data_IF_798466183666
#
_entry.id   IF_798466183666
#
_cell.length_a   1.000
_cell.length_b   1.000
_cell.length_c   1.000
_cell.angle_alpha   90.00
_cell.angle_beta   90.00
_cell.angle_gamma   90.00
#
_symmetry.space_group_name_H-M   'P 1'
#
loop_
_entity.id
_entity.type
_entity.pdbx_description
1 polymer ?
#
# COMPACT_ATOMS: atom_id res chain seq x y z
N UNK A 1 2.27 -13.58 3.53
CA UNK A 1 0.97 -13.56 3.64
C UNK A 1 0.42 -12.13 3.68
N UNK A 2 -0.23 -11.66 3.44
CA UNK A 2 -0.91 -10.41 3.43
C UNK A 2 -2.65 -10.80 3.19
N UNK A 3 -3.58 -10.11 4.04
CA UNK A 3 -4.97 -11.21 3.82
C UNK A 3 -5.46 -10.70 2.75
N UNK A 4 -6.62 -11.18 2.18
CA UNK A 4 -7.32 -11.16 1.01
C UNK A 4 -8.10 -9.42 0.87
N UNK A 5 -7.78 -8.41 0.84
CA UNK A 5 -8.21 -7.16 0.98
C UNK A 5 -7.27 -5.74 0.75
N UNK A 6 -6.54 -5.72 -0.32
CA UNK A 6 -5.72 -5.12 -0.88
C UNK A 6 -5.91 -3.65 -1.01
N UNK A 7 -5.27 -2.72 -1.81
CA UNK A 7 -5.73 -1.52 -2.33
C UNK A 7 -6.97 -1.12 -2.79
N UNK A 8 -7.55 -2.60 -2.53
CA UNK A 8 -8.93 -2.11 -3.37
C UNK A 8 -10.40 -1.61 -2.63
N UNK A 9 -9.73 -2.61 -1.26
CA UNK A 9 -10.57 -1.78 -0.13
C UNK A 9 -10.35 -0.70 0.17
N UNK A 10 -9.40 0.28 0.00
CA UNK A 10 -8.59 1.97 -0.26
C UNK A 10 -9.70 2.66 -1.11
N UNK A 11 -10.04 1.95 -2.16
CA UNK A 11 -10.98 2.21 -3.42
C UNK A 11 -12.57 2.04 -3.18
N UNK A 12 -12.73 1.28 -2.41
CA UNK A 12 -14.14 1.02 -2.02
C UNK A 12 -14.57 2.13 -0.84
N UNK A 13 -13.68 2.06 0.07
CA UNK A 13 -13.77 3.10 1.06
C UNK A 13 -13.80 4.26 1.03
N UNK A 14 -12.80 4.77 -0.40
CA UNK A 14 -13.48 6.28 -1.13
C UNK A 14 -14.62 6.55 -1.62
N UNK A 15 -15.39 5.44 -1.94
CA UNK A 15 -16.64 5.29 -2.30
C UNK A 15 -17.76 5.36 -1.48
N UNK A 16 -17.58 5.02 -0.54
CA UNK A 16 -17.95 5.32 0.38
C UNK A 16 -18.22 6.50 1.30
N UNK A 17 -17.25 7.10 1.45
CA UNK A 17 -17.04 8.48 2.01
C UNK A 17 -17.50 9.72 1.15
N UNK A 18 -17.30 9.63 -0.80
CA UNK A 18 -17.24 10.53 -1.45
C UNK A 18 -19.43 10.51 -1.34
N UNK A 19 -19.77 9.10 -1.39
CA UNK A 19 -21.33 8.47 -1.34
C UNK A 19 -21.86 9.54 0.18
N UNK A 20 -21.31 9.37 1.20
CA UNK A 20 -21.52 9.94 2.65
C UNK A 20 -21.39 11.34 2.76
N UNK A 21 -21.11 11.82 1.62
CA UNK A 21 -20.41 13.23 1.20
C UNK A 21 -22.18 13.97 -0.10
N UNK A 22 -22.41 13.21 -0.44
CA UNK A 22 -23.67 13.24 -0.76
C UNK A 22 -23.81 13.43 -2.44
N UNK A 23 -22.68 12.53 -2.71
CA UNK A 23 -22.71 12.25 -4.05
C UNK A 23 -23.43 10.68 -4.63
N UNK A 24 -23.59 9.73 -5.59
CA UNK A 24 -24.43 8.71 -6.19
C UNK A 24 -23.21 8.10 -7.11
N UNK A 25 -21.95 7.15 -6.38
CA UNK A 25 -21.47 6.38 -7.34
C UNK A 25 -22.06 5.03 -6.60
N UNK A 26 -21.54 4.30 -7.53
CA UNK A 26 -22.18 2.50 -7.48
C UNK A 26 -20.55 1.78 -8.01
N UNK A 27 -20.54 0.87 -7.72
CA UNK A 27 -19.68 -0.08 -8.15
C UNK A 27 -19.40 -0.23 -9.47
N UNK A 28 -20.12 0.14 -10.37
CA UNK A 28 -19.78 0.54 -11.59
C UNK A 28 -18.73 1.47 -11.93
N UNK A 29 -18.44 2.61 -11.15
CA UNK A 29 -17.97 3.36 -11.22
C UNK A 29 -16.46 3.46 -10.37
N UNK A 30 -15.82 2.34 -10.08
CA UNK A 30 -15.23 2.02 -9.91
C UNK A 30 -13.59 2.69 -10.10
N UNK A 31 -13.75 2.36 -11.83
CA UNK A 31 -12.27 3.30 -12.29
C UNK A 31 -12.06 4.47 -12.28
N UNK A 32 -13.59 5.32 -12.00
CA UNK A 32 -13.41 7.08 -12.00
C UNK A 32 -12.77 7.20 -10.02
N UNK A 33 -13.52 6.51 -8.86
CA UNK A 33 -13.32 6.14 -8.06
C UNK A 33 -11.70 5.99 -7.62
N UNK A 34 -11.26 5.25 -8.66
CA UNK A 34 -9.44 4.92 -8.38
C UNK A 34 -8.54 5.95 -9.32
N UNK A 35 -8.82 6.78 -9.98
CA UNK A 35 -8.70 7.90 -10.74
C UNK A 35 -8.92 8.99 -9.74
N UNK A 36 -9.93 9.49 -9.00
CA UNK A 36 -9.80 10.57 -8.28
C UNK A 36 -8.82 10.03 -6.89
N UNK A 37 -8.84 8.79 -6.11
CA UNK A 37 -7.55 8.40 -5.36
C UNK A 37 -6.73 8.52 -5.65
N UNK A 38 -6.29 8.72 -7.07
CA UNK A 38 -4.79 8.57 -7.90
C UNK A 38 -4.30 10.25 -7.69
N UNK A 39 -5.91 11.55 -8.37
CA UNK A 39 -4.99 12.43 -8.34
C UNK A 39 -5.32 13.44 -7.40
N UNK A 40 -6.97 12.98 -6.79
CA UNK A 40 -7.22 14.21 -5.84
C UNK A 40 -6.19 13.81 -4.01
N UNK A 41 -6.40 12.84 -4.10
CA UNK A 41 -6.06 11.68 -2.43
C UNK A 41 -4.92 12.36 -1.96
N UNK A 42 -4.32 12.15 -0.31
CA UNK A 42 -3.26 12.47 0.19
C UNK A 42 -3.32 11.88 0.84
N UNK A 43 -2.13 11.51 1.94
CA UNK A 43 -2.21 11.40 3.70
C UNK A 43 -1.62 12.62 4.17
N UNK A 44 -2.88 13.02 4.99
CA UNK A 44 -2.20 14.15 5.94
C UNK A 44 -1.78 13.69 7.15
N UNK A 45 -0.53 14.97 7.42
CA UNK A 45 0.28 14.71 8.46
C UNK A 45 -0.54 14.72 9.72
N UNK A 46 -1.67 15.82 9.82
CA UNK A 46 -2.33 15.38 11.55
C UNK A 46 -3.75 15.61 10.49
N UNK A 47 -4.72 14.56 10.68
CA UNK A 47 -5.74 14.51 10.23
C UNK A 47 -6.96 14.83 11.11
N UNK A 48 -6.45 15.24 12.36
CA UNK A 48 -7.30 15.81 13.98
C UNK A 48 -7.78 17.22 13.08
N UNK A 49 -6.12 17.82 13.42
CA UNK A 49 -6.29 19.57 13.14
C UNK A 49 -6.78 19.68 11.61
N UNK A 50 -7.00 19.16 10.27
CA UNK A 50 -7.10 19.22 9.15
C UNK A 50 -8.88 19.16 9.06
N UNK A 51 -9.20 18.11 9.74
CA UNK A 51 -10.61 17.73 9.71
C UNK A 51 -11.38 19.11 10.85
N UNK A 52 -10.52 20.28 11.75
CA UNK A 52 -11.18 21.18 12.45
C UNK A 52 -10.87 22.35 11.76
N UNK A 53 -10.78 22.22 10.39
CA UNK A 53 -10.23 23.61 9.73
C UNK A 53 -11.48 23.48 8.39
N UNK A 54 -12.35 24.62 8.72
CA UNK A 54 -13.02 24.91 7.37
C UNK A 54 -12.30 25.35 6.21
N UNK A 55 -11.28 24.69 5.71
CA UNK A 55 -10.61 24.97 4.92
C UNK A 55 -11.08 25.04 3.40
N UNK A 56 -11.84 26.16 2.45
CA UNK A 56 -11.91 25.91 1.13
C UNK A 56 -10.47 25.61 0.67
N UNK A 57 -9.63 25.53 1.13
CA UNK A 57 -8.03 25.31 0.22
C UNK A 57 -8.29 24.32 0.17
N UNK A 58 -8.77 23.13 0.79
CA UNK A 58 -8.98 21.72 0.98
C UNK A 58 -9.58 20.73 -0.25
N UNK A 59 -10.83 21.84 -0.64
CA UNK A 59 -12.04 21.33 -1.93
C UNK A 59 -11.02 21.64 -3.34
N UNK A 60 -11.29 20.40 -4.07
CA UNK A 60 -10.98 20.77 -5.06
C UNK A 60 -12.05 19.88 -5.88
N UNK A 61 -12.19 20.76 -7.54
CA UNK A 61 -13.55 20.64 -8.35
C UNK A 61 -12.72 19.18 -9.36
N UNK A 62 -13.97 18.09 -9.59
CA UNK A 62 -13.26 16.57 -10.48
C UNK A 62 -13.87 16.69 -11.13
N UNK A 63 -13.70 16.83 -12.45
CA UNK A 63 -13.96 16.60 -13.98
C UNK A 63 -14.47 15.08 -13.98
N UNK A 64 -15.95 14.83 -14.06
CA UNK A 64 -16.76 13.61 -14.39
C UNK A 64 -16.38 13.36 -16.34
N UNK A 65 -16.43 11.95 -16.40
CA UNK A 65 -16.37 11.36 -17.80
C UNK A 65 -17.71 12.01 -18.87
N UNK A 66 -18.32 12.82 -18.08
CA UNK A 66 -19.64 13.15 -18.81
C UNK A 66 -19.71 14.64 -18.68
N UNK A 67 -18.73 15.17 -18.62
CA UNK A 67 -18.28 16.53 -17.73
C UNK A 67 -18.78 17.74 -16.83
N UNK A 68 -19.20 16.85 -16.23
CA UNK A 68 -19.97 17.57 -14.56
C UNK A 68 -18.85 17.22 -13.53
N UNK A 69 -18.81 18.56 -13.20
CA UNK A 69 -17.78 18.94 -11.91
C UNK A 69 -18.41 18.46 -10.80
N UNK A 70 -17.47 17.96 -9.74
CA UNK A 70 -17.87 17.49 -8.32
C UNK A 70 -16.98 17.78 -7.23
N UNK A 71 -17.40 18.40 -6.58
CA UNK A 71 -16.49 18.82 -5.40
C UNK A 71 -15.84 18.14 -4.14
N UNK A 72 -14.44 18.06 -4.01
CA UNK A 72 -14.21 16.37 -3.30
C UNK A 72 -13.54 17.11 -1.98
N UNK A 73 -13.56 17.27 -0.73
CA UNK A 73 -12.65 17.65 0.35
C UNK A 73 -12.52 17.07 0.75
N UNK A 74 -12.71 16.64 2.19
CA UNK A 74 -12.34 15.97 3.10
C UNK A 74 -11.83 14.24 2.86
N UNK A 75 -12.54 14.14 2.24
CA UNK A 75 -12.46 12.22 1.83
C UNK A 75 -11.25 12.45 1.00
N UNK A 76 -10.69 13.58 0.61
CA UNK A 76 -9.57 13.16 -0.08
C UNK A 76 -7.81 12.61 0.78
N UNK A 77 -8.14 12.99 1.82
CA UNK A 77 -7.25 12.95 2.85
C UNK A 77 -7.86 11.93 3.99
N UNK A 78 -8.92 11.63 3.97
CA UNK A 78 -9.68 10.29 4.76
C UNK A 78 -9.73 9.27 4.57
N UNK A 79 -9.71 8.82 3.14
CA UNK A 79 -9.31 7.79 2.46
C UNK A 79 -8.29 6.64 3.15
N UNK A 80 -7.19 7.59 3.11
CA UNK A 80 -5.88 7.49 3.74
C UNK A 80 -6.08 6.89 5.30
N UNK A 81 -6.45 7.67 5.98
CA UNK A 81 -6.66 7.11 7.52
C UNK A 81 -6.93 5.36 7.74
N UNK A 82 -7.22 4.67 7.18
CA UNK A 82 -7.85 3.40 7.01
C UNK A 82 -6.77 2.23 7.13
N UNK A 83 -5.38 2.80 6.48
CA UNK A 83 -4.02 2.71 6.63
C UNK A 83 -3.58 2.44 7.97
N UNK A 84 -3.76 3.26 8.86
CA UNK A 84 -3.27 3.76 10.14
C UNK A 84 -4.21 3.83 11.61
N UNK A 85 -5.71 3.53 10.81
CA UNK A 85 -6.68 3.02 11.72
C UNK A 85 -7.93 2.50 11.18
N UNK A 86 -7.37 0.91 10.68
CA UNK A 86 -8.56 0.06 10.33
C UNK A 86 -9.89 -0.63 11.16
N UNK A 87 -10.05 0.17 12.11
CA UNK A 87 -10.99 0.07 12.64
C UNK A 87 -11.88 0.82 11.47
N UNK A 88 -11.90 1.86 11.28
CA UNK A 88 -12.87 2.79 10.54
C UNK A 88 -13.51 2.21 9.22
N UNK A 89 -13.24 1.02 8.84
CA UNK A 89 -13.48 0.25 8.11
C UNK A 89 -14.04 -1.16 8.68
N UNK A 90 -14.05 -1.15 9.88
CA UNK A 90 -14.69 -2.32 10.45
C UNK A 90 -13.29 -3.82 10.55
N UNK A 91 -12.26 -3.23 10.48
CA UNK A 91 -10.90 -4.29 10.64
C UNK A 91 -10.78 -4.07 11.77
N UNK A 92 -10.40 -5.43 12.15
CA UNK A 92 -9.46 -5.72 13.63
C UNK A 92 -8.10 -5.74 12.93
N UNK A 93 -7.60 -5.51 12.17
CA UNK A 93 -6.83 -5.73 11.90
C UNK A 93 -5.67 -4.70 12.50
N UNK A 94 -4.06 -5.15 12.83
CA UNK A 94 -3.63 -3.50 13.32
C UNK A 94 -2.78 -3.00 11.80
N UNK A 95 -2.75 -1.45 12.46
CA UNK A 95 -2.18 -0.49 11.13
C UNK A 95 -1.37 -0.37 10.79
N UNK A 96 -0.63 0.53 9.82
CA UNK A 96 0.84 0.31 9.30
C UNK A 96 1.54 0.39 10.26
N UNK A 97 1.42 1.27 11.26
CA UNK A 97 2.84 1.64 12.14
C UNK A 97 2.45 0.73 12.88
N UNK A 98 1.58 0.24 13.66
CA UNK A 98 1.52 -1.22 14.39
C UNK A 98 2.19 -2.17 14.17
N UNK A 99 2.03 -2.64 13.00
CA UNK A 99 2.60 -3.84 12.18
C UNK A 99 4.51 -4.07 11.59
N UNK A 100 5.03 -2.44 11.51
CA UNK A 100 5.67 -1.95 11.07
C UNK A 100 6.88 -2.26 12.61
N UNK A 101 6.34 -1.85 13.63
CA UNK A 101 6.64 -1.05 14.92
C UNK A 101 6.60 -3.25 15.66
N UNK A 102 5.22 -4.08 15.17
CA UNK A 102 5.49 -5.75 15.46
C UNK A 102 6.96 -6.56 14.40
N UNK A 103 7.15 -5.66 13.16
CA UNK A 103 8.00 -6.59 12.16
C UNK A 103 10.02 -6.03 13.26
N UNK A 104 9.70 -5.20 13.33
CA UNK A 104 10.99 -4.40 14.44
C UNK A 104 10.86 -5.29 15.42
N UNK A 105 10.30 -5.35 16.33
CA UNK A 105 10.01 -5.82 17.81
C UNK A 105 10.35 -7.39 17.90
N UNK A 106 10.37 -8.46 16.57
CA UNK A 106 10.68 -9.62 16.51
C UNK A 106 12.01 -9.43 16.34
N UNK A 107 12.67 -8.53 15.82
CA UNK A 107 13.81 -8.82 15.49
C UNK A 107 14.65 -8.46 17.08
N UNK A 108 15.24 -9.27 17.65
CA UNK A 108 15.82 -9.75 18.90
C UNK A 108 17.02 -9.56 19.07
N UNK A 109 17.94 -9.30 18.21
CA UNK A 109 19.24 -8.65 18.04
C UNK A 109 19.54 -7.05 18.58
N UNK A 110 20.35 -7.03 19.82
CA UNK A 110 20.95 -5.56 19.87
C UNK A 110 21.30 -4.65 19.08
N UNK A 111 20.80 -3.21 19.03
CA UNK A 111 21.17 -2.71 18.11
C UNK A 111 20.61 -2.24 16.86
N UNK A 112 20.52 -3.60 16.33
CA UNK A 112 19.49 -4.10 15.01
C UNK A 112 18.45 -3.78 14.70
N UNK A 113 17.66 -3.20 15.69
CA UNK A 113 16.60 -2.57 15.50
C UNK A 113 16.02 -1.12 15.38
N UNK A 114 16.85 -0.39 16.07
CA UNK A 114 17.39 1.16 15.64
C UNK A 114 17.66 1.37 14.42
N UNK A 115 19.30 0.41 13.67
CA UNK A 115 19.22 0.67 12.44
C UNK A 115 18.66 0.29 11.08
N UNK A 116 17.54 -0.72 11.63
CA UNK A 116 16.62 -1.26 10.72
C UNK A 116 15.55 0.15 10.87
N UNK A 117 15.05 0.71 12.01
CA UNK A 117 14.06 1.73 12.29
C UNK A 117 14.67 2.87 11.34
N UNK A 118 16.00 3.51 10.95
CA UNK A 118 16.83 4.10 10.60
C UNK A 118 16.29 4.23 8.57
N UNK A 119 16.70 2.84 8.51
CA UNK A 119 16.93 2.37 7.35
C UNK A 119 15.05 1.90 6.37
N UNK A 120 14.20 2.17 7.05
CA UNK A 120 12.73 1.84 6.34
C UNK A 120 12.57 2.27 4.80
N UNK A 121 12.39 1.75 4.21
CA UNK A 121 12.11 1.82 2.58
C UNK A 121 10.84 2.27 2.28
N UNK A 122 10.39 3.27 2.33
CA UNK A 122 9.09 3.22 1.38
C UNK A 122 8.64 3.25 0.14
N UNK A 123 8.16 2.07 -0.28
CA UNK A 123 7.78 1.71 -2.10
C UNK A 123 6.45 2.25 -2.35
N UNK A 124 6.80 3.41 -2.46
CA UNK A 124 4.89 4.13 -3.43
C UNK A 124 5.08 3.36 -4.54
N UNK A 125 3.44 3.66 -5.13
CA UNK A 125 3.15 2.84 -6.27
C UNK A 125 3.52 3.91 -7.51
N UNK A 126 5.29 3.97 -7.81
CA UNK A 126 5.75 4.85 -8.71
C UNK A 126 5.39 3.52 -10.22
N UNK A 127 5.06 3.89 -11.68
CA UNK A 127 5.06 3.30 -12.19
C UNK A 127 5.62 2.30 -12.60
N UNK A 128 7.16 2.12 -12.32
CA UNK A 128 8.09 1.44 -12.22
C UNK A 128 8.73 0.05 -10.82
N UNK A 129 7.31 0.33 -9.82
CA UNK A 129 6.80 -0.26 -8.90
C UNK A 129 6.57 -1.90 -9.34
N UNK A 130 5.67 -2.01 -10.81
CA UNK A 130 5.10 -2.84 -11.27
C UNK A 130 6.56 -3.83 -11.82
N UNK A 131 7.70 -3.10 -12.11
CA UNK A 131 9.37 -3.64 -12.82
C UNK A 131 10.07 -3.82 -11.47
N UNK A 132 9.67 -3.25 -10.79
CA UNK A 132 10.96 -3.29 -9.28
C UNK A 132 11.35 -4.73 -8.51
N UNK A 133 10.32 -5.62 -8.42
CA UNK A 133 10.47 -6.83 -8.61
C UNK A 133 11.33 -7.62 -9.25
N UNK A 134 11.25 -7.31 -10.83
CA UNK A 134 11.44 -7.54 -11.87
C UNK A 134 13.32 -7.34 -11.77
N UNK A 135 13.38 -5.85 -11.62
CA UNK A 135 14.62 -5.27 -11.46
C UNK A 135 15.34 -6.37 -10.67
N UNK A 136 15.31 -6.40 -9.53
CA UNK A 136 15.73 -6.91 -8.47
C UNK A 136 15.71 -8.15 -8.59
N UNK A 137 15.30 -8.87 -9.56
CA UNK A 137 15.49 -10.21 -9.68
C UNK A 137 16.33 -10.52 -10.39
N UNK A 138 16.10 -9.42 -12.04
CA UNK A 138 17.68 -9.11 -12.41
C UNK A 138 19.08 -9.46 -12.43
N UNK A 139 18.76 -7.90 -11.46
CA UNK A 139 20.24 -8.03 -10.63
C UNK A 139 20.75 -9.62 -9.85
N UNK A 140 20.02 -9.49 -8.79
CA UNK A 140 20.03 -10.59 -8.13
C UNK A 140 20.52 -12.02 -9.50
N UNK A 141 20.02 -12.46 -10.27
CA UNK A 141 19.89 -13.56 -11.13
C UNK A 141 21.53 -13.35 -11.50
N UNK A 142 21.90 -11.77 -11.88
CA UNK A 142 23.19 -11.39 -12.56
C UNK A 142 24.48 -11.16 -12.00
N UNK A 143 23.89 -11.56 -10.38
CA UNK A 143 25.41 -11.57 -9.47
C UNK A 143 26.05 -12.93 -9.70
N UNK A 144 27.30 -13.08 -9.77
CA UNK A 144 28.41 -14.54 -9.76
C UNK A 144 28.00 -15.25 -8.07
N UNK A 145 27.61 -14.40 -7.09
CA UNK A 145 27.78 -14.49 -5.99
C UNK A 145 26.43 -15.66 -5.66
N UNK A 146 25.35 -15.08 -6.46
CA UNK A 146 23.83 -15.72 -6.60
C UNK A 146 23.95 -16.84 -7.13
N UNK A 147 25.05 -17.14 -8.28
CA UNK A 147 24.49 -18.38 -8.96
C UNK A 147 25.17 -19.94 -8.00
N UNK A 148 25.66 -19.78 -6.71
CA UNK A 148 25.84 -20.81 -5.96
C UNK A 148 24.70 -21.13 -5.10
N UNK A 149 23.31 -20.17 -5.33
CA UNK A 149 22.69 -20.40 -4.38
C UNK A 149 21.29 -21.04 -5.62
N UNK A 150 21.67 -20.97 -6.91
CA UNK A 150 20.68 -21.95 -7.78
C UNK A 150 20.74 -23.41 -7.43
N UNK A 151 19.03 -23.83 -7.82
CA UNK A 151 19.21 -25.90 -7.68
C UNK A 151 19.05 -25.92 -9.24
N UNK A 152 19.99 -26.49 -9.38
CA UNK A 152 20.72 -27.66 -10.26
C UNK A 152 19.89 -28.33 -10.61
N UNK A 153 19.15 -28.84 -12.06
CA UNK A 153 18.70 -29.79 -12.08
C UNK A 153 18.95 -31.18 -12.13
N UNK A 154 20.86 -31.34 -11.80
CA UNK A 154 21.56 -32.37 -11.29
C UNK A 154 21.11 -32.64 -9.64
N UNK A 155 21.16 -31.85 -9.25
CA UNK A 155 20.58 -31.59 -7.60
C UNK A 155 19.56 -32.00 -7.12
N UNK A 156 18.38 -31.35 -8.33
CA UNK A 156 17.00 -31.75 -8.17
C UNK A 156 16.46 -32.97 -8.60
N UNK A 157 17.22 -33.67 -9.42
CA UNK A 157 17.19 -34.74 -9.78
C UNK A 157 17.27 -35.83 -8.43
N UNK A 158 18.46 -35.84 -7.84
CA UNK A 158 18.94 -36.76 -6.84
C UNK A 158 18.21 -36.45 -5.54
N UNK A 159 18.00 -34.88 -4.87
CA UNK A 159 17.16 -35.12 -4.11
C UNK A 159 16.23 -34.40 -3.99
N UNK A 160 15.31 -33.83 -5.15
CA UNK A 160 14.12 -33.66 -5.55
C UNK A 160 13.56 -32.31 -4.72
N UNK A 161 12.30 -32.09 -3.92
CA UNK A 161 11.99 -30.56 -3.20
C UNK A 161 12.71 -30.41 -2.30
N UNK A 162 13.53 -31.38 -1.71
CA UNK A 162 14.39 -30.68 -0.20
C UNK A 162 15.53 -30.24 -0.73
N UNK A 163 16.32 -30.21 -2.16
CA UNK A 163 16.77 -29.33 -2.99
C UNK A 163 16.74 -27.54 -2.70
N UNK A 164 15.51 -27.37 -2.80
CA UNK A 164 14.98 -26.17 -2.59
C UNK A 164 15.05 -25.38 -1.17
N UNK A 165 14.74 -26.27 -0.20
CA UNK A 165 14.54 -25.83 1.17
C UNK A 165 15.82 -25.82 1.98
N UNK A 166 16.97 -26.50 0.78
CA UNK A 166 18.40 -26.14 1.57
C UNK A 166 19.01 -24.87 0.99
N UNK A 167 18.11 -24.27 -0.25
CA UNK A 167 18.90 -22.63 -0.57
C UNK A 167 18.11 -21.82 -0.01
N UNK A 168 16.51 -22.23 0.39
CA UNK A 168 15.93 -20.68 0.94
C UNK A 168 15.81 -20.68 2.31
#
# INVERSE_FOLDING_TARGET
>A
MWAPGGLRDLTNYLLQLLNEAGHKFTDDHLHIIEHIKKCCCYSALKPAEELGLCLEDLRVDYELPDGKLITIGQERFQCAEMLFKPTLVGSNQPGLPELTAACLNRCQEAGFKEEMAANVLLLAAAPERKTSVWTGGSILASLQAFQQLWVSKAEFEEWGSEAIYSKC
#
